data_IF_684081739991
#
_entry.id   IF_684081739991
#
_cell.length_a   1.000
_cell.length_b   1.000
_cell.length_c   1.000
_cell.angle_alpha   90.00
_cell.angle_beta   90.00
_cell.angle_gamma   90.00
#
_symmetry.space_group_name_H-M   'P 1'
#
loop_
_entity.id
_entity.type
_entity.pdbx_description
1 polymer ?
#
# COMPACT_ATOMS: atom_id res chain seq x y z
N UNK A 1 6.32 -19.15 5.49
CA UNK A 1 5.80 -18.43 4.35
C UNK A 1 7.16 -18.36 3.75
N UNK A 2 7.53 -18.96 2.33
CA UNK A 2 8.42 -18.74 1.84
C UNK A 2 8.79 -17.46 1.02
N UNK A 3 10.30 -17.32 1.07
CA UNK A 3 10.52 -16.04 0.23
C UNK A 3 11.22 -15.91 -0.67
N UNK A 4 10.71 -15.80 -1.87
CA UNK A 4 11.18 -15.76 -3.16
C UNK A 4 11.73 -14.87 -4.05
N UNK A 5 13.21 -14.38 -3.80
CA UNK A 5 13.80 -13.09 -4.91
C UNK A 5 13.25 -12.67 -6.02
N UNK A 6 12.42 -11.70 -6.28
CA UNK A 6 12.17 -11.69 -7.71
C UNK A 6 13.05 -11.07 -8.74
N UNK A 7 14.11 -10.11 -8.25
CA UNK A 7 15.84 -10.28 -8.77
C UNK A 7 16.07 -11.41 -9.64
N UNK A 8 15.67 -12.68 -9.24
CA UNK A 8 16.68 -13.89 -9.91
C UNK A 8 15.87 -14.09 -11.14
N UNK A 9 14.90 -13.69 -11.39
CA UNK A 9 14.03 -14.50 -12.98
C UNK A 9 14.30 -13.24 -13.66
N UNK A 10 14.55 -13.95 -14.90
CA UNK A 10 14.72 -13.31 -16.06
C UNK A 10 13.27 -12.83 -16.89
N UNK A 11 12.16 -13.28 -16.46
CA UNK A 11 11.04 -13.21 -17.17
C UNK A 11 9.94 -13.25 -16.19
N UNK A 12 9.25 -12.56 -16.89
CA UNK A 12 7.61 -12.40 -16.35
C UNK A 12 6.62 -14.16 -15.97
N UNK A 13 7.37 -14.64 -16.92
CA UNK A 13 6.87 -16.48 -16.84
C UNK A 13 7.50 -17.25 -15.83
N UNK A 14 8.71 -16.95 -15.75
CA UNK A 14 9.64 -17.53 -14.71
C UNK A 14 9.42 -17.19 -13.19
N UNK A 15 8.54 -15.86 -12.94
CA UNK A 15 7.85 -15.33 -11.42
C UNK A 15 6.56 -15.56 -11.65
N UNK A 16 5.74 -15.77 -12.76
CA UNK A 16 4.26 -16.59 -12.41
C UNK A 16 4.54 -18.15 -12.22
N UNK A 17 5.36 -19.07 -12.72
CA UNK A 17 5.61 -20.32 -12.79
C UNK A 17 5.68 -20.46 -11.49
N UNK A 18 6.84 -19.87 -10.57
CA UNK A 18 7.56 -19.86 -9.13
C UNK A 18 6.25 -19.23 -8.07
N UNK A 19 5.28 -18.56 -8.12
CA UNK A 19 3.73 -18.20 -7.62
C UNK A 19 3.38 -19.12 -8.21
N UNK A 20 3.39 -19.83 -9.36
CA UNK A 20 2.01 -21.30 -9.10
C UNK A 20 3.00 -22.57 -8.02
N UNK A 21 3.92 -23.08 -8.48
CA UNK A 21 4.39 -23.72 -7.53
C UNK A 21 4.21 -23.25 -6.31
N UNK A 22 4.94 -22.34 -5.56
CA UNK A 22 4.62 -22.15 -4.02
C UNK A 22 3.30 -22.69 -3.76
N UNK A 23 1.89 -21.78 -4.79
CA UNK A 23 0.87 -21.74 -4.17
C UNK A 23 -0.30 -23.29 -4.42
N UNK A 24 1.10 -24.50 -5.37
CA UNK A 24 0.68 -25.59 -5.37
C UNK A 24 0.83 -26.36 -3.83
N UNK A 25 2.02 -25.71 -3.33
CA UNK A 25 2.90 -26.37 -1.87
C UNK A 25 1.69 -25.94 -0.74
N UNK A 26 1.02 -24.85 -1.04
CA UNK A 26 0.46 -24.44 -0.16
C UNK A 26 -0.93 -25.20 0.56
N UNK A 27 -1.30 -25.54 -1.35
CA UNK A 27 -3.11 -25.69 -1.07
C UNK A 27 -2.29 -27.21 -0.64
N UNK A 28 -1.26 -28.17 -1.15
CA UNK A 28 -1.35 -29.50 -0.44
C UNK A 28 -0.82 -29.34 0.88
N UNK A 29 -0.71 -28.37 1.24
CA UNK A 29 -0.97 -28.51 2.94
C UNK A 29 -1.98 -28.53 3.45
N UNK A 30 -3.06 -26.98 2.75
CA UNK A 30 -4.93 -27.14 3.10
C UNK A 30 -5.43 -27.18 1.90
N UNK A 31 -5.66 -28.42 1.97
CA UNK A 31 -6.70 -28.65 0.69
C UNK A 31 -8.36 -28.26 1.36
N UNK A 32 -8.19 -28.09 1.78
CA UNK A 32 -9.68 -27.39 2.42
C UNK A 32 -9.74 -25.75 1.74
N UNK A 33 -8.85 -25.22 1.42
CA UNK A 33 -8.70 -23.91 0.67
C UNK A 33 -9.95 -24.07 -0.46
N UNK A 34 -10.40 -23.19 -0.37
CA UNK A 34 -11.64 -23.03 -1.61
C UNK A 34 -11.45 -21.62 -2.51
N UNK A 35 -10.40 -20.60 -2.29
CA UNK A 35 -10.29 -19.38 -2.79
C UNK A 35 -8.87 -19.13 -2.74
N UNK A 36 -8.32 -18.62 -3.26
CA UNK A 36 -6.69 -17.61 -2.85
C UNK A 36 -6.83 -16.21 -3.25
N UNK A 37 -6.41 -15.45 -2.42
CA UNK A 37 -6.45 -13.84 -2.33
C UNK A 37 -4.60 -13.57 -2.70
N UNK A 38 -4.35 -12.22 -3.73
CA UNK A 38 -2.70 -12.33 -4.21
C UNK A 38 -3.24 -10.78 -3.98
N UNK A 39 -1.88 -10.05 -3.64
CA UNK A 39 -1.55 -8.89 -3.31
C UNK A 39 -0.09 -8.57 -4.10
N UNK A 40 -0.59 -7.99 -5.45
CA UNK A 40 0.78 -7.81 -6.28
C UNK A 40 1.04 -6.03 -6.23
N UNK A 41 2.50 -5.55 -5.79
CA UNK A 41 2.92 -4.31 -6.51
C UNK A 41 2.68 -4.06 -8.06
N UNK A 42 2.42 -2.56 -7.65
CA UNK A 42 1.91 -2.15 -9.57
C UNK A 42 0.82 -1.91 -9.84
N UNK A 43 0.65 -1.70 -10.94
CA UNK A 43 -0.42 -1.31 -11.87
C UNK A 43 -1.54 -2.52 -12.08
N UNK A 44 -3.04 -3.21 -11.04
CA UNK A 44 -3.48 -3.77 -11.19
C UNK A 44 -5.10 -3.83 -11.35
N UNK A 45 -5.64 -4.70 -12.80
CA UNK A 45 -7.26 -4.47 -13.17
C UNK A 45 -7.05 -5.67 -11.66
N UNK A 46 -7.94 -5.35 -10.65
CA UNK A 46 -9.01 -6.05 -10.26
C UNK A 46 -9.83 -6.96 -10.62
N UNK A 47 -10.89 -6.77 -12.09
CA UNK A 47 -11.87 -7.19 -12.37
C UNK A 47 -11.29 -8.29 -13.30
N UNK A 48 -10.26 -7.30 -14.35
CA UNK A 48 -9.90 -8.51 -15.13
C UNK A 48 -8.92 -9.33 -14.77
N UNK A 49 -8.24 -8.69 -13.03
CA UNK A 49 -7.20 -10.04 -12.89
C UNK A 49 -5.79 -9.52 -13.79
N UNK A 50 -5.92 -8.79 -14.35
CA UNK A 50 -4.61 -8.41 -15.68
C UNK A 50 -3.62 -7.55 -14.37
N UNK A 51 -2.42 -7.32 -14.55
CA UNK A 51 -1.21 -6.90 -14.33
C UNK A 51 -0.71 -6.07 -15.44
N UNK A 52 -0.78 -5.09 -15.39
CA UNK A 52 -0.30 -3.93 -16.45
C UNK A 52 1.48 -4.22 -16.14
N UNK A 53 1.76 -3.77 -14.98
CA UNK A 53 3.01 -3.45 -14.69
C UNK A 53 3.12 -3.48 -13.31
N UNK A 54 4.36 -4.09 -12.92
CA UNK A 54 5.02 -4.88 -11.83
C UNK A 54 5.97 -3.82 -11.34
N UNK A 55 5.75 -2.93 -10.19
CA UNK A 55 7.23 -2.05 -9.62
C UNK A 55 7.90 -2.84 -9.04
N UNK A 56 9.00 -2.05 -9.47
CA UNK A 56 10.63 -2.69 -9.39
C UNK A 56 11.16 -3.76 -9.65
N UNK A 57 10.08 -4.39 -10.81
CA UNK A 57 10.75 -5.52 -11.48
C UNK A 57 10.93 -5.68 -13.10
N UNK A 58 11.45 -5.23 -13.50
CA UNK A 58 12.49 -5.12 -14.66
C UNK A 58 12.14 -5.69 -15.47
N UNK A 59 11.96 -6.94 -15.26
CA UNK A 59 11.41 -8.02 -17.09
C UNK A 59 9.82 -8.32 -16.94
N UNK A 60 9.35 -7.42 -15.99
CA UNK A 60 7.78 -7.46 -16.53
C UNK A 60 7.29 -6.07 -17.70
N UNK A 61 7.37 -6.35 -18.78
CA UNK A 61 7.57 -5.75 -19.81
C UNK A 61 5.94 -5.38 -20.60
N UNK A 62 5.20 -5.99 -20.03
CA UNK A 62 3.94 -6.11 -20.73
C UNK A 62 2.50 -6.67 -19.90
N UNK A 63 1.16 -5.86 -20.39
CA UNK A 63 0.06 -6.84 -19.64
C UNK A 63 -0.03 -8.45 -19.50
N UNK A 64 -0.29 -9.05 -18.39
CA UNK A 64 -0.22 -10.60 -17.82
C UNK A 64 -1.51 -11.01 -17.02
N UNK A 65 -2.58 -11.85 -17.71
CA UNK A 65 -3.64 -12.47 -16.91
C UNK A 65 -3.54 -12.81 -15.41
N UNK A 66 -2.69 -13.05 -14.68
CA UNK A 66 -1.95 -13.49 -13.43
C UNK A 66 -2.98 -13.72 -12.95
N UNK A 67 -4.43 -13.55 -13.07
CA UNK A 67 -5.74 -14.37 -11.78
C UNK A 67 -5.67 -15.86 -12.87
N UNK A 68 -6.03 -15.04 -14.06
CA UNK A 68 -6.05 -16.79 -15.03
C UNK A 68 -5.42 -17.65 -15.19
N UNK A 69 -4.25 -17.23 -15.05
CA UNK A 69 -3.46 -18.41 -15.28
C UNK A 69 -2.96 -18.81 -13.48
N UNK A 70 -3.09 -18.17 -12.79
CA UNK A 70 -3.34 -19.04 -11.31
C UNK A 70 -4.42 -19.85 -11.32
N UNK A 71 -5.71 -19.26 -11.42
CA UNK A 71 -7.35 -20.67 -11.80
C UNK A 71 -6.98 -21.06 -12.43
N UNK A 72 -6.26 -21.33 -13.63
CA UNK A 72 -6.20 -22.64 -14.63
C UNK A 72 -4.95 -23.39 -13.81
N UNK A 73 -4.04 -22.83 -13.41
CA UNK A 73 -2.65 -23.97 -12.49
C UNK A 73 -3.16 -24.70 -11.08
N UNK A 74 -4.35 -24.07 -10.23
CA UNK A 74 -4.34 -24.12 -9.24
C UNK A 74 -6.03 -24.84 -8.81
N UNK A 75 -7.24 -24.74 -10.15
CA UNK A 75 -8.46 -25.04 -9.98
C UNK A 75 -9.24 -24.04 -9.50
N UNK A 76 -8.72 -23.17 -9.08
CA UNK A 76 -9.81 -22.73 -7.48
C UNK A 76 -9.79 -20.65 -8.09
N UNK A 77 -11.02 -20.20 -7.38
CA UNK A 77 -11.00 -19.19 -7.98
C UNK A 77 -9.96 -18.58 -7.20
N UNK A 78 -9.54 -17.15 -7.94
CA UNK A 78 -8.30 -15.73 -7.40
C UNK A 78 -8.70 -15.06 -7.15
N UNK A 79 -8.51 -14.03 -6.37
CA UNK A 79 -8.93 -12.76 -6.09
C UNK A 79 -7.74 -11.66 -6.56
N UNK A 80 -7.16 -10.66 -7.16
CA UNK A 80 -5.84 -10.36 -7.03
C UNK A 80 -6.32 -8.92 -7.17
N UNK A 81 -5.35 -7.96 -5.87
CA UNK A 81 -5.49 -6.58 -6.03
C UNK A 81 -4.27 -6.11 -5.72
N UNK A 82 -3.89 -5.00 -5.88
CA UNK A 82 -2.74 -3.98 -5.42
C UNK A 82 -2.17 -3.99 -4.00
N UNK A 83 -1.13 -4.40 -3.10
CA UNK A 83 -0.86 -4.89 -2.12
C UNK A 83 -0.99 -3.65 -1.40
N UNK A 84 -0.78 -2.56 -2.02
CA UNK A 84 -1.49 -1.37 -0.71
C UNK A 84 -3.12 -1.15 -0.26
N UNK A 85 -3.78 -1.89 -1.75
CA UNK A 85 -5.25 -1.67 -1.38
C UNK A 85 -5.46 -3.09 -0.48
N UNK A 86 -4.60 -4.24 -0.53
CA UNK A 86 -4.79 -5.29 0.32
C UNK A 86 -4.32 -5.01 1.75
N UNK A 87 -3.40 -4.16 1.97
CA UNK A 87 -3.04 -3.86 3.63
C UNK A 87 -4.01 -2.85 4.15
N UNK A 88 -4.68 -2.22 3.15
CA UNK A 88 -6.10 -1.32 3.57
C UNK A 88 -7.47 -1.94 3.96
N UNK A 89 -7.34 -3.03 3.45
CA UNK A 89 -8.73 -3.88 3.07
C UNK A 89 -8.23 -4.56 4.70
N UNK A 90 -7.03 -5.48 4.97
CA UNK A 90 -7.05 -5.87 6.19
C UNK A 90 -6.83 -4.57 7.47
N UNK A 91 -6.47 -3.60 7.46
CA UNK A 91 -7.11 -2.41 8.55
C UNK A 91 -8.01 -1.97 8.69
N UNK A 92 -8.76 -1.96 7.30
CA UNK A 92 -10.21 -1.75 7.56
C UNK A 92 -11.23 -2.93 8.27
N UNK A 93 -10.84 -4.23 7.87
CA UNK A 93 -12.02 -5.62 7.57
C UNK A 93 -11.60 -5.39 9.08
N UNK A 94 -10.53 -5.59 9.72
CA UNK A 94 -9.86 -6.65 10.77
C UNK A 94 -8.98 -5.68 11.90
N UNK A 95 -8.38 -4.32 11.59
CA UNK A 95 -7.46 -3.69 11.89
C UNK A 95 -7.84 -2.30 12.16
N UNK A 96 -7.04 -1.46 12.05
CA UNK A 96 -7.10 -0.17 13.10
C UNK A 96 -8.31 0.61 12.71
N UNK A 97 -8.74 0.54 11.44
CA UNK A 97 -9.85 0.89 10.79
C UNK A 97 -11.63 0.14 11.20
N UNK A 98 -11.25 -0.65 11.88
CA UNK A 98 -12.17 -1.84 11.90
C UNK A 98 -13.70 -0.91 12.54
N UNK A 99 -14.96 -0.93 11.74
CA UNK A 99 -15.99 -0.36 11.90
C UNK A 99 -16.02 0.97 11.50
N UNK A 100 -15.12 1.59 10.65
CA UNK A 100 -15.09 2.88 10.35
C UNK A 100 -15.38 2.75 8.59
N UNK A 101 -16.26 3.70 7.69
CA UNK A 101 -16.70 3.71 6.48
C UNK A 101 -16.07 4.13 5.96
N UNK A 102 -15.09 5.06 6.16
CA UNK A 102 -14.24 5.80 5.08
C UNK A 102 -12.73 6.01 5.63
N UNK A 103 -11.81 6.18 5.19
CA UNK A 103 -10.30 5.52 6.03
C UNK A 103 -9.11 6.19 4.61
N UNK A 104 -8.22 6.00 4.81
CA UNK A 104 -7.07 6.25 3.72
C UNK A 104 -6.15 5.45 4.72
N UNK A 105 -5.50 4.47 4.10
CA UNK A 105 -3.98 3.75 4.61
C UNK A 105 -3.26 4.48 3.70
N UNK A 106 -2.17 4.58 3.95
CA UNK A 106 -0.82 4.85 3.68
C UNK A 106 -0.06 3.76 4.58
N UNK A 107 0.96 3.15 3.44
CA UNK A 107 2.22 2.15 3.33
C UNK A 107 3.72 3.17 3.20
N UNK A 108 4.20 3.17 4.11
CA UNK A 108 5.48 4.08 4.02
C UNK A 108 6.48 3.23 4.06
N UNK A 109 7.45 2.85 2.90
CA UNK A 109 7.90 1.74 2.44
C UNK A 109 9.08 2.12 1.77
N UNK A 110 9.88 1.33 0.78
CA UNK A 110 10.36 1.33 -0.35
C UNK A 110 10.10 2.37 -1.28
N UNK A 111 8.67 2.76 -1.32
CA UNK A 111 7.99 4.27 -1.91
C UNK A 111 6.48 4.42 -1.32
N UNK A 112 5.67 4.98 -1.45
CA UNK A 112 4.58 5.45 -0.60
C UNK A 112 3.06 4.55 -1.28
N UNK A 113 2.86 3.36 -0.69
CA UNK A 113 1.38 3.30 -1.05
C UNK A 113 0.18 3.54 -0.29
N UNK A 114 -0.84 3.50 -1.34
CA UNK A 114 -2.51 3.73 -0.51
C UNK A 114 -3.26 3.01 -0.65
N UNK A 115 -4.50 3.27 0.13
CA UNK A 115 -5.58 2.55 -0.36
C UNK A 115 -6.46 3.31 0.80
N UNK A 116 -7.73 3.61 -0.67
CA UNK A 116 -9.07 4.42 0.06
C UNK A 116 -10.15 3.29 0.32
N UNK A 117 -10.85 3.45 1.76
CA UNK A 117 -12.22 3.22 1.80
C UNK A 117 -13.22 4.24 1.60
N UNK A 118 -14.40 4.55 0.86
CA UNK A 118 -15.33 5.46 0.83
C UNK A 118 -16.63 4.68 1.03
N UNK A 119 -17.83 5.19 2.37
CA UNK A 119 -18.49 4.37 2.08
C UNK A 119 -18.52 3.02 2.24
N UNK A 120 -17.89 2.81 2.87
CA UNK A 120 -18.00 0.95 2.84
C UNK A 120 -17.16 0.31 1.72
N UNK A 121 -16.70 1.12 0.95
CA UNK A 121 -16.21 0.65 -0.27
C UNK A 121 -14.71 0.72 -0.76
N UNK A 122 -14.02 0.16 -1.11
CA UNK A 122 -12.91 0.36 -1.39
C UNK A 122 -12.71 1.27 -2.84
N UNK A 123 -12.19 2.03 -2.73
CA UNK A 123 -11.94 3.10 -3.60
C UNK A 123 -10.57 2.68 -5.02
N UNK A 124 -11.78 2.10 -5.94
CA UNK A 124 -10.61 1.41 -7.06
C UNK A 124 -10.12 2.37 -8.20
N UNK A 125 -11.30 3.42 -8.76
CA UNK A 125 -11.44 4.04 -9.69
C UNK A 125 -12.05 3.46 -10.95
N UNK A 126 -11.83 4.29 -12.14
CA UNK A 126 -12.47 3.34 -13.87
C UNK A 126 -11.45 2.44 -14.08
N UNK A 127 -10.23 2.67 -13.95
CA UNK A 127 -9.42 1.65 -14.38
C UNK A 127 -8.84 0.34 -13.16
N UNK A 128 -9.45 0.41 -12.13
CA UNK A 128 -9.20 -0.15 -11.00
C UNK A 128 -8.08 -0.18 -10.06
N UNK A 129 -7.58 0.72 -10.54
CA UNK A 129 -5.79 1.67 -9.32
C UNK A 129 -6.35 2.22 -9.33
N UNK A 130 -6.84 2.98 -8.62
CA UNK A 130 -7.05 4.36 -7.88
C UNK A 130 -6.10 4.25 -6.62
N UNK A 131 -6.14 5.07 -6.21
CA UNK A 131 -5.31 5.40 -4.45
C UNK A 131 -3.79 5.38 -4.42
N UNK A 132 -2.88 5.62 -6.01
CA UNK A 132 -1.06 5.75 -6.42
C UNK A 132 -1.29 6.82 -5.20
N UNK A 133 -1.26 6.93 -4.14
CA UNK A 133 -1.35 8.38 -3.32
C UNK A 133 -0.14 8.87 -3.63
N UNK A 134 1.41 8.12 -3.11
CA UNK A 134 2.67 8.64 -3.60
C UNK A 134 2.95 9.05 -4.58
N UNK A 135 2.43 9.02 -5.73
CA UNK A 135 2.24 9.44 -7.10
C UNK A 135 1.95 10.99 -6.79
N UNK A 136 0.95 11.34 -5.79
CA UNK A 136 -0.06 12.56 -5.47
C UNK A 136 1.25 13.80 -5.24
N UNK A 137 0.87 14.76 -6.44
CA UNK A 137 2.00 15.87 -6.15
C UNK A 137 2.10 16.69 -4.76
N UNK A 138 2.98 17.18 -3.76
CA UNK A 138 3.21 17.94 -2.89
C UNK A 138 4.09 19.22 -3.42
N UNK A 139 4.41 19.29 -4.90
CA UNK A 139 5.13 20.65 -4.89
C UNK A 139 5.35 20.43 -6.68
N UNK A 140 4.69 21.45 -7.19
CA UNK A 140 4.24 21.51 -8.65
C UNK A 140 5.99 21.46 -9.31
N UNK A 141 6.32 22.33 -8.77
CA UNK A 141 7.93 22.30 -9.57
C UNK A 141 9.22 21.29 -9.00
N UNK A 142 8.45 20.24 -8.14
CA UNK A 142 9.34 19.37 -7.60
C UNK A 142 10.06 18.45 -8.78
N UNK A 143 10.64 17.65 -8.20
CA UNK A 143 11.70 16.54 -8.57
C UNK A 143 10.50 15.70 -9.24
N UNK A 144 11.19 15.53 -10.58
CA UNK A 144 10.28 14.49 -12.16
C UNK A 144 10.37 12.95 -11.10
N UNK A 145 9.31 12.53 -11.20
CA UNK A 145 8.74 11.06 -11.03
C UNK A 145 9.48 10.06 -12.65
N UNK A 146 9.13 8.90 -11.78
CA UNK A 146 9.40 7.61 -12.96
C UNK A 146 7.94 8.26 -14.37
N UNK A 147 7.11 9.03 -14.21
CA UNK A 147 5.95 8.72 -14.98
C UNK A 147 5.94 9.95 -15.97
N UNK A 148 6.86 11.10 -15.63
CA UNK A 148 7.53 12.67 -15.72
C UNK A 148 5.70 13.65 -14.87
N UNK A 149 5.45 12.85 -14.22
CA UNK A 149 5.02 13.68 -12.48
C UNK A 149 6.16 14.64 -11.93
N UNK A 150 5.83 15.79 -11.43
CA UNK A 150 6.43 16.67 -10.94
C UNK A 150 6.33 16.97 -9.22
N UNK A 151 7.39 16.73 -8.19
CA UNK A 151 6.75 16.80 -6.93
C UNK A 151 5.80 15.42 -6.39
N UNK A 152 6.08 14.51 -7.06
CA UNK A 152 5.05 13.04 -6.32
C UNK A 152 6.06 12.84 -5.05
N UNK A 153 5.12 12.82 -4.19
CA UNK A 153 5.50 12.52 -2.25
C UNK A 153 6.38 11.76 -2.13
N UNK A 154 6.84 10.55 -2.98
CA UNK A 154 7.15 9.21 -3.05
C UNK A 154 8.86 9.70 -3.75
N UNK A 155 9.13 10.36 -4.53
CA UNK A 155 10.60 11.08 -4.32
C UNK A 155 10.96 11.64 -3.80
N UNK A 156 10.39 12.19 -2.40
CA UNK A 156 11.13 12.58 -1.28
C UNK A 156 10.89 11.59 0.18
N UNK A 157 9.84 10.87 0.51
CA UNK A 157 10.20 10.36 1.54
C UNK A 157 9.74 9.05 1.64
N UNK A 158 10.35 8.18 0.34
CA UNK A 158 10.26 6.86 0.19
C UNK A 158 11.32 6.45 1.18
N UNK A 159 11.68 5.33 1.67
CA UNK A 159 13.09 4.54 1.90
C UNK A 159 14.38 5.09 1.26
N UNK A 160 14.41 5.28 0.21
CA UNK A 160 15.56 5.04 -0.63
C UNK A 160 16.16 6.59 -0.90
N UNK A 161 15.10 7.88 -0.97
CA UNK A 161 14.70 9.25 -1.17
C UNK A 161 15.39 9.71 0.06
N UNK A 162 14.54 9.29 1.45
CA UNK A 162 14.93 10.07 2.27
C UNK A 162 16.62 9.19 2.79
N UNK A 163 17.01 8.12 2.14
CA UNK A 163 18.51 7.96 2.64
C UNK A 163 19.68 8.95 1.96
N UNK A 164 19.20 8.98 0.84
CA UNK A 164 19.84 9.63 -0.39
C UNK A 164 20.12 10.98 0.39
N UNK A 165 18.89 11.69 0.60
CA UNK A 165 18.59 12.96 1.31
C UNK A 165 19.58 13.03 2.62
N UNK A 166 19.54 12.59 3.67
CA UNK A 166 20.12 12.16 4.37
C UNK A 166 22.01 12.03 4.25
N UNK A 167 22.49 11.26 3.47
CA UNK A 167 23.98 10.97 2.37
C UNK A 167 24.60 12.44 2.06
N UNK A 168 23.30 13.09 1.55
CA UNK A 168 23.26 14.32 1.38
C UNK A 168 23.96 15.44 2.16
N UNK A 169 22.51 15.52 3.30
CA UNK A 169 23.20 16.62 4.59
C UNK A 169 24.20 16.16 5.43
N UNK A 170 24.70 14.83 5.40
CA UNK A 170 25.39 14.34 5.77
C UNK A 170 26.98 15.11 5.42
N UNK A 171 27.40 14.84 4.07
CA UNK A 171 28.37 15.41 3.32
C UNK A 171 28.36 16.58 3.36
N UNK A 172 27.32 17.87 3.15
CA UNK A 172 27.20 19.21 3.52
C UNK A 172 27.67 19.76 4.74
N UNK A 173 28.08 18.41 6.04
CA UNK A 173 28.02 18.65 7.25
C UNK A 173 29.67 18.23 7.35
N UNK A 174 30.17 18.02 6.30
CA UNK A 174 31.72 17.03 6.41
C UNK A 174 31.91 16.04 7.28
N UNK A 175 30.38 15.11 6.83
CA UNK A 175 29.89 13.99 7.32
C UNK A 175 30.07 12.92 6.46
N UNK A 176 30.74 11.95 6.38
CA UNK A 176 30.94 10.91 4.78
C UNK A 176 29.72 9.86 5.50
N UNK A 177 29.02 9.46 5.03
CA UNK A 177 27.82 8.31 5.11
C UNK A 177 27.46 7.83 3.63
N UNK A 178 27.36 6.12 4.04
CA UNK A 178 26.79 5.37 2.91
C UNK A 178 24.96 5.63 2.94
N UNK A 179 24.30 5.42 1.83
CA UNK A 179 22.95 5.11 1.87
C UNK A 179 22.57 3.99 2.44
N UNK A 180 23.60 2.65 2.99
CA UNK A 180 22.35 1.66 3.52
C UNK A 180 23.26 2.45 5.56
N UNK A 181 23.85 2.93 5.60
CA UNK A 181 24.33 3.60 7.07
C UNK A 181 23.08 5.07 7.31
N UNK A 182 22.38 5.17 6.11
CA UNK A 182 21.10 6.08 6.15
C UNK A 182 19.49 5.96 6.42
N UNK A 183 19.88 4.49 6.73
CA UNK A 183 18.20 3.85 6.98
C UNK A 183 17.35 4.70 7.39
N UNK A 184 16.31 4.33 7.18
CA UNK A 184 15.19 4.83 8.24
C UNK A 184 15.29 4.54 9.54
N UNK A 185 16.08 3.47 9.83
CA UNK A 185 16.08 2.97 11.13
C UNK A 185 17.43 3.76 11.53
N UNK A 186 18.86 3.61 11.09
CA UNK A 186 19.41 4.40 11.62
C UNK A 186 19.38 6.30 11.50
N UNK A 187 18.64 6.81 10.93
CA UNK A 187 18.22 8.31 11.43
C UNK A 187 17.18 8.16 12.53
N UNK A 188 16.22 7.25 12.66
CA UNK A 188 15.52 6.87 13.75
C UNK A 188 16.69 7.05 15.21
N UNK A 189 17.34 6.05 15.61
CA UNK A 189 18.58 6.30 16.13
C UNK A 189 19.31 7.19 16.40
N UNK A 190 19.74 7.99 15.24
CA UNK A 190 20.46 9.39 15.30
C UNK A 190 19.57 10.01 16.08
N UNK A 191 18.52 10.55 15.12
CA UNK A 191 17.76 11.57 15.96
C UNK A 191 17.80 11.46 17.44
N UNK A 192 17.03 10.32 18.20
CA UNK A 192 16.92 9.83 19.30
C UNK A 192 18.02 10.48 20.32
N UNK A 193 19.39 10.31 19.67
CA UNK A 193 20.70 10.58 20.31
C UNK A 193 20.97 11.99 20.03
N UNK A 194 20.08 12.95 19.26
CA UNK A 194 20.34 14.49 19.65
C UNK A 194 20.85 14.89 17.76
N UNK A 195 21.04 14.20 17.40
CA UNK A 195 21.65 14.09 15.69
C UNK A 195 20.59 15.25 14.91
N UNK A 196 21.46 16.35 14.60
CA UNK A 196 20.64 17.56 14.32
C UNK A 196 20.10 17.63 12.93
N UNK A 197 20.94 16.81 12.54
CA UNK A 197 20.75 16.27 10.96
C UNK A 197 19.23 15.28 10.60
N UNK A 198 19.48 14.67 11.59
CA UNK A 198 18.36 13.33 11.64
C UNK A 198 17.20 13.81 12.24
N UNK A 199 17.06 14.56 12.98
CA UNK A 199 15.94 15.86 13.54
C UNK A 199 15.34 16.39 12.60
N UNK A 200 16.03 17.11 11.31
CA UNK A 200 15.10 18.15 10.89
C UNK A 200 14.93 16.99 9.20
N UNK A 201 15.42 16.02 9.21
CA UNK A 201 15.07 14.90 8.67
C UNK A 201 13.60 14.40 8.53
N UNK A 202 13.60 13.79 9.95
CA UNK A 202 12.06 13.95 10.59
C UNK A 202 11.13 14.90 10.26
N UNK A 203 11.35 16.24 10.92
CA UNK A 203 10.68 17.54 10.49
C UNK A 203 10.13 17.77 8.95
N UNK A 204 10.96 17.62 8.23
CA UNK A 204 10.74 17.92 6.78
C UNK A 204 9.98 16.73 6.08
N UNK A 205 10.03 15.83 6.90
CA UNK A 205 9.48 14.78 6.50
C UNK A 205 8.05 14.40 6.94
N UNK A 206 8.23 14.88 8.05
CA UNK A 206 6.51 15.14 8.48
C UNK A 206 5.66 16.36 7.62
N UNK A 207 6.26 17.13 7.40
CA UNK A 207 5.87 18.37 6.67
C UNK A 207 5.13 17.72 5.40
N UNK A 208 6.13 16.68 4.59
CA UNK A 208 5.78 16.36 3.29
C UNK A 208 4.67 15.82 3.46
N UNK A 209 4.55 14.66 4.95
CA UNK A 209 3.28 13.81 4.54
C UNK A 209 2.32 14.70 5.02
N UNK A 210 2.55 15.95 5.82
CA UNK A 210 1.41 16.91 6.09
C UNK A 210 0.77 17.40 4.91
N UNK A 211 1.49 17.75 4.08
CA UNK A 211 0.84 18.60 2.74
C UNK A 211 0.19 17.45 1.82
N UNK A 212 0.54 15.84 2.25
CA UNK A 212 -0.83 14.88 1.16
C UNK A 212 -1.78 14.74 2.46
N UNK A 213 -1.81 14.49 3.66
CA UNK A 213 -3.02 14.41 4.51
C UNK A 213 -3.61 15.41 4.48
N UNK A 214 -3.08 16.42 4.51
CA UNK A 214 -4.04 17.98 4.50
C UNK A 214 -4.85 17.84 3.18
N UNK A 215 -3.75 17.64 1.78
CA UNK A 215 -4.77 17.14 0.24
C UNK A 215 -5.97 16.11 0.80
N UNK A 216 -5.99 15.52 1.27
CA UNK A 216 -6.72 14.48 1.48
C UNK A 216 -8.10 14.81 2.35
N UNK A 217 -7.45 15.54 3.62
CA UNK A 217 -8.80 15.40 4.51
C UNK A 217 -9.31 16.68 3.83
N UNK A 218 -9.14 17.97 2.82
CA UNK A 218 -10.11 18.60 1.91
C UNK A 218 -10.89 17.69 1.07
N UNK A 219 -10.64 16.65 0.75
CA UNK A 219 -10.93 16.04 -0.57
C UNK A 219 -11.90 14.95 0.01
N UNK A 220 -11.53 14.12 1.12
CA UNK A 220 -12.78 13.26 1.63
C UNK A 220 -13.10 13.30 2.75
N UNK A 221 -12.22 13.88 3.64
CA UNK A 221 -12.71 14.16 5.12
C UNK A 221 -12.80 12.66 5.84
N UNK A 222 -11.88 11.67 6.10
CA UNK A 222 -11.76 10.36 6.25
C UNK A 222 -12.74 10.43 7.92
N UNK A 223 -13.06 9.15 8.20
CA UNK A 223 -12.75 8.66 9.88
C UNK A 223 -11.47 8.90 10.48
N UNK A 224 -10.54 8.31 9.33
CA UNK A 224 -9.38 8.04 10.24
C UNK A 224 -8.08 7.86 9.11
N UNK A 225 -7.12 8.77 9.06
CA UNK A 225 -5.80 8.34 8.25
C UNK A 225 -4.70 7.04 9.00
N UNK A 226 -4.90 5.62 8.35
CA UNK A 226 -3.95 4.23 8.92
C UNK A 226 -2.63 4.33 8.24
N UNK A 227 -1.35 4.86 9.24
CA UNK A 227 -0.30 4.84 8.38
C UNK A 227 0.95 3.49 9.09
N UNK A 228 1.06 3.09 7.84
CA UNK A 228 2.07 1.17 8.61
C UNK A 228 3.29 1.66 7.52
N UNK A 229 4.41 1.14 7.72
CA UNK A 229 5.16 0.92 7.41
C UNK A 229 6.51 1.09 7.92
N UNK A 230 7.69 1.41 7.10
CA UNK A 230 8.87 1.37 7.73
C UNK A 230 9.16 2.54 8.52
N UNK A 231 8.72 3.71 7.64
CA UNK A 231 8.99 4.93 8.12
C UNK A 231 8.21 5.68 9.42
N UNK A 232 6.85 5.29 9.18
CA UNK A 232 5.76 5.19 10.77
C UNK A 232 6.57 4.56 12.06
N UNK A 233 7.55 3.76 11.51
CA UNK A 233 8.16 3.35 13.07
C UNK A 233 8.78 4.01 13.95
N UNK A 234 8.93 5.69 12.91
CA UNK A 234 9.94 6.53 13.99
C UNK A 234 9.17 7.07 15.07
N UNK A 235 7.39 7.00 15.11
CA UNK A 235 6.64 7.15 16.41
C UNK A 235 6.59 8.60 16.59
N UNK A 236 6.69 9.22 17.48
CA UNK A 236 6.89 10.45 18.01
C UNK A 236 7.79 11.63 17.00
N UNK A 237 9.01 10.57 16.89
CA UNK A 237 9.65 11.43 15.33
C UNK A 237 9.06 12.34 14.55
N UNK A 238 8.26 11.70 14.04
CA UNK A 238 7.49 11.92 12.86
C UNK A 238 6.06 12.26 13.23
N UNK A 239 5.45 11.48 13.92
CA UNK A 239 4.04 11.41 14.33
C UNK A 239 3.49 13.33 15.70
N UNK A 240 4.66 13.67 16.04
CA UNK A 240 4.87 15.38 16.81
C UNK A 240 4.57 16.68 16.19
N UNK A 241 5.74 16.47 14.72
CA UNK A 241 5.96 17.92 13.73
C UNK A 241 4.72 17.69 12.87
N UNK A 242 4.15 16.17 12.40
CA UNK A 242 3.29 16.31 11.45
C UNK A 242 1.98 16.59 12.32
N UNK A 243 1.73 16.59 13.52
CA UNK A 243 0.43 17.06 13.89
C UNK A 243 0.42 18.48 14.42
N UNK A 244 1.63 18.91 13.91
CA UNK A 244 1.93 20.40 15.02
C UNK A 244 1.55 21.06 13.22
N UNK A 245 2.47 21.13 11.97
CA UNK A 245 2.40 20.87 11.18
C UNK A 245 0.55 20.91 10.84
N UNK A 246 -0.20 20.23 10.73
CA UNK A 246 -1.28 20.13 10.50
C UNK A 246 -2.53 21.04 11.54
N UNK A 247 -1.99 21.32 12.09
CA UNK A 247 -2.66 22.45 13.14
C UNK A 247 -2.68 23.58 12.64
N UNK A 248 -1.71 23.93 11.83
CA UNK A 248 -1.11 25.39 11.23
C UNK A 248 -2.07 25.50 9.88
N UNK A 249 -2.39 24.22 9.51
CA UNK A 249 -2.62 23.90 7.43
C UNK A 249 -4.18 23.72 8.08
N UNK A 250 -4.15 23.05 8.86
CA UNK A 250 -6.06 22.57 8.40
C UNK A 250 -7.18 23.55 8.99
N UNK A 251 -8.28 23.92 8.63
CA UNK A 251 -9.60 24.70 9.18
C UNK A 251 -9.66 23.78 10.73
N UNK A 252 -9.93 24.71 10.99
CA UNK A 252 -10.14 24.40 13.21
C UNK A 252 -11.02 22.59 12.80
N UNK A 253 -12.55 22.71 12.35
CA UNK A 253 -13.35 21.83 12.20
C UNK A 253 -12.68 20.59 11.76
N UNK A 254 -11.93 20.60 10.79
CA UNK A 254 -11.53 19.45 10.27
C UNK A 254 -9.78 19.05 10.78
N UNK A 255 -9.42 19.98 11.71
CA UNK A 255 -8.08 19.19 12.87
C UNK A 255 -8.87 18.61 14.07
N UNK A 256 -10.22 18.53 14.55
CA UNK A 256 -10.88 18.09 15.51
C UNK A 256 -11.03 16.78 15.03
N UNK A 257 -11.89 16.46 13.66
CA UNK A 257 -12.25 15.05 13.35
C UNK A 257 -11.10 14.60 12.87
N UNK A 258 -9.64 15.27 12.71
CA UNK A 258 -8.70 14.27 12.38
C UNK A 258 -7.88 13.21 13.08
N UNK A 259 -8.01 11.88 12.48
CA UNK A 259 -7.54 10.48 13.39
C UNK A 259 -6.63 10.28 12.80
N UNK A 260 -5.67 10.24 12.64
CA UNK A 260 -3.89 9.33 12.66
C UNK A 260 -3.84 7.98 13.28
N UNK A 261 -3.91 7.22 13.20
CA UNK A 261 -3.50 5.77 13.52
C UNK A 261 -2.45 5.07 13.14
N UNK A 262 -1.53 4.55 14.07
CA UNK A 262 -0.35 3.25 13.37
C UNK A 262 -1.28 1.80 12.69
N UNK A 263 -1.03 1.75 11.91
CA UNK A 263 -1.55 0.27 11.08
C UNK A 263 -1.20 -1.07 11.84
N UNK A 264 -2.21 -1.52 12.08
CA UNK A 264 -2.23 -2.99 13.44
C UNK A 264 -1.02 -4.34 12.87
N UNK A 265 -1.65 -4.60 11.52
CA UNK A 265 -0.62 -5.81 11.13
C UNK A 265 0.76 -5.52 10.56
N UNK A 266 1.04 -4.55 10.39
CA UNK A 266 2.55 -4.14 9.55
C UNK A 266 3.13 -5.17 8.65
N UNK A 267 3.89 -5.97 8.44
CA UNK A 267 4.15 -6.77 6.88
C UNK A 267 3.17 -7.76 6.91
N UNK A 268 2.41 -8.47 7.89
CA UNK A 268 1.53 -9.40 7.46
C UNK A 268 0.12 -8.64 6.94
N UNK A 269 0.29 -7.72 6.83
CA UNK A 269 -0.94 -6.71 6.29
C UNK A 269 -1.39 -7.08 4.94
N UNK A 270 -0.87 -6.71 4.23
CA UNK A 270 -0.74 -7.50 2.55
C UNK A 270 -1.34 -8.32 2.29
N UNK A 271 -0.90 -9.55 2.93
CA UNK A 271 -1.51 -10.84 2.86
C UNK A 271 -2.35 -11.18 3.69
N UNK A 272 -3.11 -10.76 4.62
CA UNK A 272 -4.10 -11.24 4.89
C UNK A 272 -5.44 -10.25 4.69
N UNK A 273 -5.16 -8.95 4.02
CA UNK A 273 -6.04 -8.38 3.40
C UNK A 273 -6.70 -8.87 1.90
N UNK A 274 -5.51 -9.39 1.16
CA UNK A 274 -5.52 -10.35 0.20
C UNK A 274 -6.55 -11.56 0.51
N UNK A 275 -6.13 -12.25 1.45
CA UNK A 275 -7.14 -13.26 2.15
C UNK A 275 -8.66 -13.10 2.79
N UNK A 276 -8.69 -12.25 3.06
CA UNK A 276 -9.68 -11.10 3.44
C UNK A 276 -10.90 -10.87 2.54
N UNK A 277 -10.19 -10.65 1.34
CA UNK A 277 -10.65 -10.10 -0.09
C UNK A 277 -11.14 -10.99 -0.73
N UNK A 278 -10.11 -12.19 -1.18
CA UNK A 278 -10.68 -12.89 -1.61
C UNK A 278 -12.03 -13.91 -0.74
N UNK A 279 -11.89 -14.35 0.65
CA UNK A 279 -13.25 -14.78 1.72
C UNK A 279 -14.68 -13.84 1.00
N UNK A 280 -14.35 -12.20 1.51
CA UNK A 280 -15.50 -11.89 0.99
C UNK A 280 -16.10 -11.76 -0.36
N UNK A 281 -15.33 -12.08 -1.19
CA UNK A 281 -15.87 -11.98 -2.94
C UNK A 281 -16.57 -13.27 -3.15
N UNK A 282 -15.74 -14.25 -2.60
CA UNK A 282 -16.16 -15.92 -2.70
C UNK A 282 -17.66 -16.14 -2.30
N UNK A 283 -17.70 -15.32 -0.59
CA UNK A 283 -19.17 -15.67 -0.14
C UNK A 283 -19.82 -14.83 -0.88
N UNK A 284 -19.66 -13.80 -1.11
CA UNK A 284 -20.72 -12.54 -2.18
C UNK A 284 -21.09 -13.54 -3.71
N UNK A 285 -20.52 -14.17 -4.04
CA UNK A 285 -20.58 -15.08 -5.26
C UNK A 285 -21.26 -16.13 -4.74
N UNK A 286 -21.43 -16.60 -3.87
CA UNK A 286 -22.46 -18.06 -3.30
C UNK A 286 -23.94 -17.91 -3.02
N UNK A 287 -23.63 -16.39 -2.10
CA UNK A 287 -25.00 -15.58 -2.61
C UNK A 287 -26.00 -15.01 -3.56
N UNK A 288 -25.20 -14.71 -4.18
CA UNK A 288 -25.82 -14.38 -5.86
C UNK A 288 -26.02 -15.01 -6.52
N UNK A 289 -25.51 -16.76 -6.61
CA UNK A 289 -25.48 -18.14 -7.42
C UNK A 289 -27.12 -18.48 -6.81
N UNK A 290 -26.79 -18.02 -5.43
CA UNK A 290 -28.68 -18.91 -4.29
C UNK A 290 -29.42 -18.00 -5.08
N UNK A 291 -29.32 -16.84 -4.89
CA UNK A 291 -30.23 -15.88 -5.64
C UNK A 291 -30.87 -15.77 -7.32
N UNK A 292 -30.16 -16.06 -7.84
CA UNK A 292 -29.85 -16.76 -9.82
C UNK A 292 -31.02 -17.73 -9.18
N UNK A 293 -30.63 -18.80 -8.80
CA UNK A 293 -31.18 -20.28 -9.01
C UNK A 293 -32.39 -20.25 -7.99
N UNK A 294 -32.61 -19.65 -7.26
CA UNK A 294 -34.29 -19.60 -6.89
C UNK A 294 -34.99 -18.83 -7.65
N UNK A 295 -34.49 -18.02 -8.48
CA UNK A 295 -35.57 -16.96 -9.90
C UNK A 295 -35.59 -18.12 -10.83
N UNK A 296 -34.96 -19.21 -11.39
CA UNK A 296 -35.11 -19.92 -12.33
C UNK A 296 -36.55 -21.36 -11.75
N UNK A 297 -36.31 -21.35 -10.37
CA UNK A 297 -37.43 -22.44 -9.83
C UNK A 297 -39.03 -21.78 -9.28
N UNK A 298 -38.93 -20.28 -9.62
CA UNK A 298 -40.43 -19.66 -9.65
C UNK A 298 -41.31 -19.44 -11.39
N UNK A 299 -40.60 -20.04 -12.65
CA UNK A 299 -40.87 -19.86 -13.57
C UNK A 299 -41.58 -21.11 -14.42
N UNK A 300 -42.44 -21.78 -13.28
CA UNK A 300 -43.00 -22.39 -13.54
C UNK A 300 -44.75 -22.45 -12.58
N UNK A 301 -45.53 -21.68 -12.58
CA UNK A 301 -46.90 -21.82 -12.01
C UNK A 301 -47.73 -21.18 -13.02
#
# INVERSE_FOLDING_TARGET
>A
ADRIPTAMFESPQAIIDAMIASARTLRGQFPSACVMGMGMPGWCDYQRGVLYQLTNVRVWDREIPVKEMMEQALGLPVVLDNDANCMAYAEWKMGAGRGMSSLVCLTMGTGIGGGIVVHDRMLRGRRLSAAELGQTSIHYQGKTGPFGSRGAIEEYIGNNELAAEAVKRYAGAGIIKTVDECTPRHLDEAARSGCPIALQLWEDTAEMLGCLIMNLMYTLVPDAFIIGGGVAKAGDLLMKPLLENLRKQLFPLLMEDLKILPARFGAEAGLLGAGAMAMDEFMGMGILERFKNQKSTQTFC
#
